data_IF_469225857101
#
_entry.id   IF_469225857101
#
_cell.length_a   1.000
_cell.length_b   1.000
_cell.length_c   1.000
_cell.angle_alpha   90.00
_cell.angle_beta   90.00
_cell.angle_gamma   90.00
#
_symmetry.space_group_name_H-M   'P 1'
#
loop_
_entity.id
_entity.type
_entity.pdbx_description
1 polymer ?
#
# COMPACT_ATOMS: atom_id res chain seq x y z
N UNK A 1 -5.84 30.01 4.11
CA UNK A 1 -6.07 28.66 3.04
C UNK A 1 -6.28 27.39 3.87
N UNK A 2 -7.12 26.39 2.96
CA UNK A 2 -7.94 25.34 3.19
C UNK A 2 -6.50 24.32 3.51
N UNK A 3 -6.40 23.92 4.55
CA UNK A 3 -5.49 22.13 4.40
C UNK A 3 -5.85 21.37 3.35
N UNK A 4 -5.06 20.70 2.78
CA UNK A 4 -4.47 20.00 1.81
C UNK A 4 -5.19 18.35 2.34
N UNK A 5 -6.49 17.84 2.11
CA UNK A 5 -6.60 16.47 3.05
C UNK A 5 -5.78 15.53 2.43
N UNK A 6 -5.13 14.87 2.91
CA UNK A 6 -4.14 13.53 2.73
C UNK A 6 -4.89 12.46 3.79
N UNK A 7 -4.65 11.29 3.32
CA UNK A 7 -4.99 9.40 3.90
C UNK A 7 -3.53 9.08 3.86
N UNK A 8 -2.95 8.85 4.79
CA UNK A 8 -1.90 8.20 4.94
C UNK A 8 -1.67 6.71 5.96
N UNK A 9 -1.75 5.74 4.81
CA UNK A 9 -1.30 4.59 5.39
C UNK A 9 -0.36 3.94 6.09
N UNK A 10 0.21 3.11 6.89
CA UNK A 10 0.71 3.08 8.07
C UNK A 10 1.32 2.10 8.82
N UNK A 11 2.49 1.34 9.20
CA UNK A 11 2.21 0.01 10.47
C UNK A 11 2.10 0.71 11.87
N UNK A 12 2.68 0.42 12.93
CA UNK A 12 2.88 0.95 13.96
C UNK A 12 4.81 0.84 14.59
N UNK A 13 5.15 1.70 13.77
CA UNK A 13 6.04 1.37 13.60
C UNK A 13 6.83 3.37 14.54
N UNK A 14 7.64 3.07 15.02
CA UNK A 14 7.98 3.76 15.53
C UNK A 14 8.60 5.48 15.26
N UNK A 15 8.63 5.62 13.70
CA UNK A 15 9.19 7.05 13.34
C UNK A 15 7.70 7.66 12.59
N UNK A 16 6.84 6.70 12.75
CA UNK A 16 5.48 7.59 12.27
C UNK A 16 4.60 7.58 13.70
N UNK A 17 5.30 7.36 14.90
CA UNK A 17 3.94 7.69 16.33
C UNK A 17 4.00 9.67 16.18
N UNK A 18 4.98 10.18 16.54
CA UNK A 18 4.94 11.18 16.23
C UNK A 18 4.23 11.91 15.72
N UNK A 19 3.56 11.39 14.43
CA UNK A 19 2.38 11.82 13.77
C UNK A 19 1.13 11.33 13.87
N UNK A 20 1.09 10.29 14.61
CA UNK A 20 -0.05 9.48 15.15
C UNK A 20 -0.32 9.79 16.31
N UNK A 21 0.33 10.46 17.61
CA UNK A 21 0.55 10.64 18.68
C UNK A 21 0.34 12.06 18.83
N UNK A 22 -0.25 13.31 17.48
CA UNK A 22 -0.23 14.41 17.19
C UNK A 22 0.98 15.21 17.99
N UNK A 23 2.10 14.79 18.31
CA UNK A 23 3.34 15.32 18.61
C UNK A 23 3.68 16.35 17.92
N UNK A 24 3.52 15.56 16.51
CA UNK A 24 4.06 16.73 14.99
C UNK A 24 2.80 16.62 14.77
N UNK A 25 2.58 17.74 14.22
CA UNK A 25 1.60 18.17 13.36
C UNK A 25 1.91 19.08 11.67
N UNK A 26 1.52 18.23 10.32
CA UNK A 26 2.16 18.71 9.78
C UNK A 26 1.23 20.01 9.09
N UNK A 27 2.35 21.15 9.06
CA UNK A 27 1.54 22.46 8.89
C UNK A 27 0.63 22.21 6.92
N UNK A 28 -0.80 22.64 6.86
CA UNK A 28 -1.31 23.29 6.00
C UNK A 28 -1.57 21.88 5.36
N UNK A 29 -1.42 20.34 6.58
CA UNK A 29 -1.80 19.47 5.84
C UNK A 29 -3.33 19.06 7.01
N UNK A 30 -4.63 18.21 6.76
CA UNK A 30 -5.32 18.10 7.02
C UNK A 30 -5.06 16.20 6.60
N UNK A 31 -4.01 15.87 7.24
CA UNK A 31 -3.55 14.39 7.81
C UNK A 31 -4.22 13.16 8.31
N UNK A 32 -5.19 12.21 7.57
CA UNK A 32 -6.31 11.27 8.01
C UNK A 32 -4.83 9.95 8.44
N UNK A 33 -4.72 9.61 9.06
CA UNK A 33 -3.73 8.51 9.54
C UNK A 33 -4.08 7.15 9.57
N UNK A 34 -3.87 6.15 8.84
CA UNK A 34 -4.55 4.52 8.69
C UNK A 34 -3.76 3.53 8.97
N UNK A 35 -3.84 2.59 9.85
CA UNK A 35 -3.06 1.69 10.70
C UNK A 35 -3.39 1.12 9.72
N UNK A 36 -2.62 -0.38 8.85
CA UNK A 36 -2.85 -1.18 8.03
C UNK A 36 -1.71 -1.77 8.06
N UNK A 37 -1.42 -3.46 8.10
CA UNK A 37 -0.77 -4.47 8.09
C UNK A 37 0.30 -4.29 6.86
N UNK A 38 1.16 -4.35 6.45
CA UNK A 38 2.32 -4.31 5.22
C UNK A 38 1.54 -5.10 4.12
N UNK A 39 1.00 -6.04 4.49
CA UNK A 39 1.14 -7.08 3.10
C UNK A 39 -0.82 -6.58 2.37
N UNK A 40 -1.23 -6.07 3.47
CA UNK A 40 -2.66 -5.55 2.93
C UNK A 40 -2.54 -3.92 2.26
N UNK A 41 -1.72 -3.64 2.95
CA UNK A 41 -1.51 -2.24 3.12
C UNK A 41 -1.05 -1.80 1.57
N UNK A 42 0.28 -2.51 0.97
CA UNK A 42 0.90 -2.74 -0.39
C UNK A 42 -0.01 -3.08 -1.05
N UNK A 43 -0.92 -4.00 -0.96
CA UNK A 43 -1.62 -4.73 -2.31
C UNK A 43 -3.04 -3.53 -2.35
N UNK A 44 -3.32 -2.94 -1.31
CA UNK A 44 -4.51 -1.68 -1.37
C UNK A 44 -4.17 -0.32 -2.14
N UNK A 45 -2.64 -0.31 -1.76
CA UNK A 45 -1.82 0.68 -2.60
C UNK A 45 -2.26 0.92 -3.79
N UNK A 46 -1.20 -0.29 -4.49
CA UNK A 46 -1.06 -0.76 -5.99
C UNK A 46 -2.12 -1.20 -6.42
N UNK A 47 -3.14 -1.21 -6.32
CA UNK A 47 -4.20 -2.18 -6.85
C UNK A 47 -5.67 -1.09 -6.93
N UNK A 48 -5.49 -0.89 -5.93
CA UNK A 48 -6.60 -0.09 -5.47
C UNK A 48 -7.03 1.74 -5.37
N UNK A 49 -5.46 1.98 -4.98
CA UNK A 49 -5.33 3.58 -4.92
C UNK A 49 -6.55 4.46 -3.64
N UNK A 50 -6.55 2.83 -2.67
CA UNK A 50 -7.74 3.46 -1.36
C UNK A 50 -6.81 4.79 -0.49
N UNK A 51 -5.41 4.88 -0.61
CA UNK A 51 -4.75 6.08 0.39
C UNK A 51 -4.00 6.81 -1.35
N UNK A 52 -3.75 7.94 -0.44
CA UNK A 52 -2.90 9.01 -1.08
C UNK A 52 -1.45 8.89 -0.82
N UNK A 53 -1.14 8.42 -0.22
CA UNK A 53 0.57 7.81 0.22
C UNK A 53 0.23 6.92 1.45
N UNK A 54 1.34 5.85 1.17
CA UNK A 54 1.45 4.75 2.22
C UNK A 54 3.25 4.50 2.18
N UNK A 55 3.44 4.14 3.91
CA UNK A 55 4.57 3.06 3.69
C UNK A 55 4.82 2.01 2.93
N UNK A 56 6.25 1.82 2.38
CA UNK A 56 5.44 0.93 1.18
C UNK A 56 7.24 0.29 1.35
N UNK A 57 7.47 -0.90 1.18
CA UNK A 57 9.14 -1.71 1.17
C UNK A 57 9.50 -1.32 -0.53
N UNK A 58 10.94 -0.97 -0.35
CA UNK A 58 11.39 -0.17 -1.98
C UNK A 58 11.67 -1.87 -2.08
N UNK A 59 12.15 -3.09 -1.95
CA UNK A 59 11.74 -3.79 -2.89
C UNK A 59 10.45 -4.33 -3.45
N UNK A 60 9.54 -4.11 -2.84
CA UNK A 60 7.75 -4.56 -3.29
C UNK A 60 8.01 -3.53 -4.30
N UNK A 61 8.36 -2.11 -3.86
CA UNK A 61 7.90 -1.11 -4.40
C UNK A 61 8.72 -1.20 -6.12
N UNK A 62 10.35 -1.57 -5.77
CA UNK A 62 10.64 -1.63 -7.55
C UNK A 62 9.84 -2.64 -7.65
N UNK A 63 9.51 -4.01 -6.98
CA UNK A 63 9.21 -5.11 -8.01
C UNK A 63 7.71 -4.80 -8.41
N UNK A 64 6.53 -4.04 -8.05
CA UNK A 64 5.62 -3.34 -8.35
C UNK A 64 5.46 -2.63 -9.69
N UNK A 65 6.70 -1.42 -9.60
CA UNK A 65 7.02 -0.82 -10.93
C UNK A 65 7.59 -1.61 -11.98
N UNK A 66 8.03 -2.50 -11.82
CA UNK A 66 9.21 -3.26 -12.63
C UNK A 66 7.79 -4.38 -13.60
N UNK A 67 7.01 -4.90 -12.65
CA UNK A 67 5.82 -5.22 -12.87
C UNK A 67 4.51 -4.55 -13.97
N UNK A 68 4.79 -3.05 -14.24
CA UNK A 68 3.53 -2.15 -14.40
C UNK A 68 2.00 -2.57 -13.37
N UNK A 69 2.34 -2.69 -12.13
CA UNK A 69 1.40 -2.88 -11.32
C UNK A 69 1.17 -1.32 -10.40
N UNK A 70 1.87 -0.53 -11.11
CA UNK A 70 1.86 0.96 -10.68
C UNK A 70 0.98 1.20 -11.85
N UNK A 71 -0.23 1.27 -11.54
CA UNK A 71 -1.22 2.35 -12.09
C UNK A 71 -1.27 3.75 -11.82
N UNK A 72 -0.06 4.44 -12.45
CA UNK A 72 0.95 5.95 -11.69
C UNK A 72 -0.44 6.69 -12.71
N UNK A 73 -2.06 6.69 -11.55
CA UNK A 73 -2.85 7.25 -11.61
C UNK A 73 -3.75 7.26 -9.89
N UNK A 74 -3.87 8.25 -9.40
CA UNK A 74 -4.03 9.04 -8.21
C UNK A 74 -5.14 9.32 -8.91
N UNK A 75 -6.57 8.64 -9.50
CA UNK A 75 -7.95 9.01 -10.02
C UNK A 75 -7.47 8.36 -11.88
N UNK A 76 -7.40 7.24 -12.03
CA UNK A 76 -8.24 6.78 -12.87
C UNK A 76 -9.38 6.29 -12.77
N UNK A 77 -10.61 6.27 -12.92
CA UNK A 77 -11.48 5.78 -12.75
C UNK A 77 -11.32 4.71 -13.95
N UNK A 78 -11.60 3.27 -13.63
CA UNK A 78 -11.56 2.45 -14.75
C UNK A 78 -12.52 1.47 -13.89
N UNK A 79 -14.05 1.48 -14.01
CA UNK A 79 -15.23 0.56 -14.05
C UNK A 79 -14.57 -0.60 -13.77
N UNK A 80 -14.92 -1.42 -12.59
CA UNK A 80 -14.61 -2.67 -12.08
C UNK A 80 -14.94 -3.05 -13.44
N UNK A 81 -13.42 -3.80 -13.31
CA UNK A 81 -13.20 -5.34 -13.78
C UNK A 81 -13.11 -6.03 -13.28
N UNK A 82 -14.53 -6.47 -12.53
CA UNK A 82 -14.91 -7.88 -12.09
C UNK A 82 -13.99 -8.97 -13.04
N UNK A 83 -12.56 -9.43 -12.68
CA UNK A 83 -12.21 -10.85 -13.57
C UNK A 83 -12.00 -11.99 -12.32
N UNK A 84 -12.69 -12.45 -11.64
CA UNK A 84 -12.52 -13.33 -11.28
C UNK A 84 -11.43 -14.39 -11.79
N UNK A 85 -10.31 -14.76 -11.36
CA UNK A 85 -9.47 -16.33 -11.87
C UNK A 85 -8.66 -16.28 -10.80
N UNK A 86 -8.38 -17.58 -9.91
CA UNK A 86 -8.59 -18.44 -10.33
C UNK A 86 -7.52 -19.08 -9.96
N UNK A 87 -7.57 -19.73 -9.02
CA UNK A 87 -6.96 -20.78 -7.40
C UNK A 87 -6.31 -22.08 -8.95
N UNK A 88 -4.64 -21.60 -8.70
CA UNK A 88 -4.24 -23.02 -8.99
C UNK A 88 -2.46 -22.85 -8.39
N UNK A 89 -2.24 -23.86 -7.06
CA UNK A 89 -1.21 -23.79 -6.32
C UNK A 89 -0.73 -25.35 -7.05
N UNK A 90 0.29 -25.21 -7.87
CA UNK A 90 1.01 -26.65 -8.27
C UNK A 90 1.82 -27.36 -7.15
N UNK A 91 1.25 -28.72 -6.84
CA UNK A 91 1.92 -29.12 -5.74
C UNK A 91 2.90 -29.75 -5.93
N UNK A 92 3.82 -29.63 -6.82
CA UNK A 92 4.97 -30.27 -7.26
C UNK A 92 6.37 -29.58 -6.71
N UNK A 93 6.48 -28.95 -5.86
CA UNK A 93 7.36 -27.81 -5.23
C UNK A 93 7.68 -28.26 -3.59
N UNK A 94 7.11 -29.05 -3.33
CA UNK A 94 7.44 -29.62 -2.17
C UNK A 94 7.83 -31.10 -1.60
N UNK A 95 9.26 -31.12 -2.28
CA UNK A 95 10.24 -32.76 -1.97
C UNK A 95 11.71 -31.78 -2.68
N UNK A 96 12.39 -32.13 -1.90
CA UNK A 96 13.85 -31.87 -1.70
C UNK A 96 14.97 -31.34 -1.28
N UNK A 97 15.28 -30.71 -0.46
CA UNK A 97 16.05 -30.40 0.42
C UNK A 97 16.56 -31.42 1.26
N UNK A 98 17.50 -31.65 1.43
CA UNK A 98 18.15 -33.03 2.02
C UNK A 98 19.72 -33.54 1.59
N UNK A 99 20.84 -32.79 1.53
CA UNK A 99 21.77 -32.93 1.43
C UNK A 99 22.88 -31.97 2.46
#
# INVERSE_FOLDING_TARGET
MAKLKLTLAFDSYDYLQPLRDGRVQPEGIDLNLLTVESGIRHERFYRYGEYDACEFSMCSYITARGHGKYSGNLKRDRSVEHKRQGKRRDPTLLRGCSA
#
